data_IF_236628265883
#
_entry.id   IF_236628265883
#
_cell.length_a   1.000
_cell.length_b   1.000
_cell.length_c   1.000
_cell.angle_alpha   90.00
_cell.angle_beta   90.00
_cell.angle_gamma   90.00
#
_symmetry.space_group_name_H-M   'P 1'
#
loop_
_entity.id
_entity.type
_entity.pdbx_description
1 polymer ?
#
# COMPACT_ATOMS: atom_id res chain seq x y z
N UNK A 1 -18.10 -20.49 -9.30
CA UNK A 1 -17.39 -20.01 -8.49
C UNK A 1 -17.81 -18.71 -8.00
N UNK A 2 -17.68 -18.81 -6.76
CA UNK A 2 -18.37 -17.22 -5.99
C UNK A 2 -17.69 -15.84 -6.64
N UNK A 3 -18.59 -15.05 -6.92
CA UNK A 3 -17.70 -13.68 -7.74
C UNK A 3 -17.78 -13.00 -6.59
N UNK A 4 -16.60 -12.05 -6.55
CA UNK A 4 -15.68 -11.31 -6.01
C UNK A 4 -15.82 -9.78 -6.52
N UNK A 5 -16.54 -8.60 -5.90
CA UNK A 5 -16.67 -7.28 -5.89
C UNK A 5 -15.48 -7.03 -5.62
N UNK A 6 -14.31 -6.40 -6.47
CA UNK A 6 -12.95 -5.40 -5.96
C UNK A 6 -13.65 -3.90 -5.92
N UNK A 7 -12.96 -3.43 -5.09
CA UNK A 7 -12.88 -2.10 -5.65
C UNK A 7 -11.29 -1.34 -6.14
N UNK A 8 -11.33 -0.65 -6.98
CA UNK A 8 -9.94 0.23 -7.11
C UNK A 8 -10.22 1.95 -6.90
N UNK A 9 -9.33 1.92 -5.75
CA UNK A 9 -9.15 3.45 -5.15
C UNK A 9 -8.00 4.27 -5.62
N UNK A 10 -8.46 5.24 -6.37
CA UNK A 10 -7.25 6.29 -7.15
C UNK A 10 -7.97 8.15 -6.82
N UNK A 11 -6.56 8.17 -5.87
CA UNK A 11 -7.18 9.56 -5.68
C UNK A 11 -6.16 10.41 -6.30
N UNK A 12 -6.16 12.04 -6.25
CA UNK A 12 -5.61 12.84 -6.53
C UNK A 12 -5.07 13.11 -5.12
N UNK A 13 -3.46 13.20 -4.73
CA UNK A 13 -2.80 13.57 -2.94
C UNK A 13 -2.70 15.10 -3.16
N UNK A 14 -2.58 15.28 -2.08
CA UNK A 14 -2.21 16.32 -1.67
C UNK A 14 -0.54 16.59 -0.89
N UNK A 15 -0.23 17.92 -0.10
CA UNK A 15 0.90 17.59 0.02
C UNK A 15 0.56 17.49 1.70
N UNK A 16 -0.67 17.28 2.07
CA UNK A 16 -1.05 16.62 3.65
C UNK A 16 -1.42 15.46 3.44
N UNK A 17 -0.60 14.75 4.02
CA UNK A 17 -0.65 13.43 4.42
C UNK A 17 -1.92 12.97 5.14
N UNK A 18 -2.12 13.62 5.97
CA UNK A 18 -3.61 13.74 7.14
C UNK A 18 -4.91 13.65 6.09
N UNK A 19 -4.54 14.77 5.11
CA UNK A 19 -5.75 14.68 4.39
C UNK A 19 -5.71 13.69 2.80
N UNK A 20 -4.79 13.20 2.39
CA UNK A 20 -4.58 11.93 1.58
C UNK A 20 -5.52 11.21 2.86
N UNK A 21 -5.12 10.61 3.73
CA UNK A 21 -5.43 9.46 4.49
C UNK A 21 -6.83 9.66 5.12
N UNK A 22 -7.24 10.79 4.76
CA UNK A 22 -8.74 10.98 5.63
C UNK A 22 -9.68 10.86 4.29
N UNK A 23 -9.62 10.84 3.30
CA UNK A 23 -10.44 11.04 1.66
C UNK A 23 -10.04 9.67 1.72
N UNK A 24 -8.95 8.42 1.70
CA UNK A 24 -8.62 7.07 1.45
C UNK A 24 -9.74 6.43 2.26
N UNK A 25 -9.75 7.02 3.62
CA UNK A 25 -10.80 6.17 4.58
C UNK A 25 -12.25 6.52 4.07
N UNK A 26 -12.42 7.63 3.94
CA UNK A 26 -13.99 7.81 3.17
C UNK A 26 -14.09 7.20 1.71
N UNK A 27 -13.13 7.16 0.70
CA UNK A 27 -13.37 5.95 -0.53
C UNK A 27 -13.21 5.02 -0.12
N UNK A 28 -13.00 4.04 0.72
CA UNK A 28 -12.81 2.92 1.23
C UNK A 28 -13.85 2.65 1.86
N UNK A 29 -14.53 3.71 2.48
CA UNK A 29 -15.71 2.90 3.15
C UNK A 29 -17.24 3.37 1.76
N UNK A 30 -17.15 4.05 1.32
CA UNK A 30 -17.99 4.18 0.15
C UNK A 30 -17.69 3.01 -0.53
N UNK A 31 -16.65 2.73 -1.12
CA UNK A 31 -16.39 1.35 -1.84
C UNK A 31 -17.19 -0.10 -1.22
N UNK A 32 -16.60 -0.46 0.22
CA UNK A 32 -17.47 -1.28 1.46
C UNK A 32 -18.91 -1.06 0.56
N UNK A 33 -19.86 -0.17 1.30
CA UNK A 33 -21.39 0.14 1.37
C UNK A 33 -21.23 -0.59 -0.37
N UNK A 34 -20.58 -0.32 -1.39
CA UNK A 34 -21.46 -0.79 -3.04
C UNK A 34 -21.05 -2.02 -2.77
N UNK A 35 -20.59 -2.75 -1.96
CA UNK A 35 -20.55 -4.02 -2.04
C UNK A 35 -18.72 -4.64 -2.04
N UNK A 36 -17.95 -4.32 -2.31
CA UNK A 36 -16.95 -4.17 -2.54
C UNK A 36 -16.33 -4.73 -1.24
N UNK A 37 -15.88 -6.17 -2.05
CA UNK A 37 -14.97 -6.93 -0.86
C UNK A 37 -13.23 -7.26 -0.51
N UNK A 38 -12.89 -6.80 -1.79
CA UNK A 38 -11.29 -6.70 -1.59
C UNK A 38 -11.10 -5.12 -2.57
N UNK A 39 -10.18 -4.13 -1.85
CA UNK A 39 -10.37 -2.80 -2.24
C UNK A 39 -8.95 -2.94 -2.18
N UNK A 40 -8.18 -2.02 -3.40
CA UNK A 40 -7.32 -2.05 -3.83
C UNK A 40 -6.59 -0.63 -3.95
N UNK A 41 -5.93 -0.32 -3.33
CA UNK A 41 -5.00 1.59 -3.22
C UNK A 41 -3.78 1.70 -4.43
N UNK A 42 -3.77 2.86 -4.61
CA UNK A 42 -2.67 3.33 -5.82
C UNK A 42 -1.41 2.79 -4.82
N UNK A 43 -0.77 3.33 -5.42
CA UNK A 43 1.00 3.29 -5.22
C UNK A 43 1.41 4.24 -4.19
N UNK A 44 2.12 3.80 -3.35
CA UNK A 44 2.31 5.18 -1.95
C UNK A 44 1.69 6.38 -2.04
N UNK A 45 -0.02 5.49 -1.55
CA UNK A 45 -0.96 6.67 -1.51
C UNK A 45 -1.37 7.38 -0.58
N UNK A 46 0.08 7.61 0.55
CA UNK A 46 -0.27 8.31 1.58
C UNK A 46 0.17 9.69 1.26
N UNK A 47 0.82 9.78 0.29
CA UNK A 47 1.51 11.32 0.42
C UNK A 47 1.59 11.57 -1.13
N UNK A 48 2.16 12.40 -1.95
CA UNK A 48 2.56 13.10 -3.18
C UNK A 48 3.57 11.97 -3.53
N UNK A 49 3.93 11.43 -4.49
CA UNK A 49 4.68 10.56 -5.63
C UNK A 49 5.95 11.78 -5.28
N UNK A 50 6.83 11.77 -4.38
CA UNK A 50 8.14 12.36 -3.73
C UNK A 50 9.43 11.95 -4.45
N UNK A 51 9.46 10.75 -5.31
CA UNK A 51 10.43 10.16 -6.15
C UNK A 51 10.83 10.84 -7.75
N UNK A 52 10.07 11.85 -7.82
CA UNK A 52 10.72 13.05 -8.94
C UNK A 52 11.80 13.95 -8.53
N UNK A 53 11.86 13.90 -7.56
CA UNK A 53 13.63 14.44 -6.79
C UNK A 53 14.26 13.64 -5.56
N UNK A 54 15.37 13.51 -5.73
CA UNK A 54 16.39 13.10 -4.96
C UNK A 54 16.62 14.11 -3.96
N UNK A 55 15.47 13.55 -3.06
CA UNK A 55 15.40 15.29 -1.17
C UNK A 55 15.67 14.06 0.34
N UNK A 56 16.45 14.07 0.65
CA UNK A 56 16.71 13.34 2.11
C UNK A 56 15.26 13.65 3.24
N UNK A 57 15.24 14.78 3.03
CA UNK A 57 13.73 15.32 3.64
C UNK A 57 12.66 14.17 3.73
N UNK A 58 13.00 13.41 2.13
CA UNK A 58 11.62 12.42 2.45
C UNK A 58 11.06 11.61 2.82
N UNK A 59 12.33 11.28 3.47
CA UNK A 59 12.97 9.94 4.69
C UNK A 59 11.98 9.83 5.71
N UNK A 60 11.26 11.50 5.92
CA UNK A 60 10.54 11.51 7.01
C UNK A 60 8.90 10.98 6.81
N UNK A 61 8.73 10.77 5.53
CA UNK A 61 7.17 10.03 4.89
C UNK A 61 7.35 8.78 5.65
N UNK A 62 8.43 7.94 5.67
CA UNK A 62 8.98 6.68 5.59
C UNK A 62 8.27 6.19 7.55
N UNK A 63 7.71 5.06 7.69
CA UNK A 63 7.38 4.53 8.59
C UNK A 63 7.22 2.98 8.96
N UNK A 64 7.19 2.39 10.21
CA UNK A 64 7.82 0.86 10.28
C UNK A 64 6.31 0.21 9.62
N UNK A 65 6.37 -0.74 9.39
CA UNK A 65 5.72 -1.48 9.61
C UNK A 65 5.57 -2.85 10.71
N UNK A 66 5.01 -3.38 12.12
CA UNK A 66 3.68 -2.82 11.98
C UNK A 66 4.28 -1.43 12.15
N UNK A 67 3.19 0.27 12.38
CA UNK A 67 3.10 1.73 12.57
C UNK A 67 1.79 1.93 12.10
N UNK A 68 1.52 3.38 12.04
CA UNK A 68 0.57 3.99 11.97
C UNK A 68 -0.48 3.79 11.08
N UNK A 69 -0.09 3.59 9.93
CA UNK A 69 -1.01 3.15 8.59
C UNK A 69 -1.32 1.91 8.67
N UNK A 70 -0.59 0.73 8.94
CA UNK A 70 -1.07 -0.41 8.70
C UNK A 70 -2.31 -0.62 10.48
N UNK A 71 -2.05 0.05 11.44
CA UNK A 71 -3.12 0.24 12.65
C UNK A 71 -4.30 1.01 11.94
N UNK A 72 -4.17 1.88 11.29
CA UNK A 72 -5.80 2.55 10.81
C UNK A 72 -6.10 1.64 9.49
N UNK A 73 -5.44 0.95 8.94
CA UNK A 73 -5.75 0.21 7.75
C UNK A 73 -6.29 -0.98 8.17
N UNK A 74 -5.57 -1.86 9.21
CA UNK A 74 -6.15 -2.77 10.11
C UNK A 74 -7.75 -2.55 10.61
N UNK A 75 -7.70 -1.19 11.21
CA UNK A 75 -8.86 -1.28 11.85
C UNK A 75 -9.76 -0.88 10.96
N UNK A 76 -9.61 -0.29 9.66
CA UNK A 76 -10.49 0.13 8.71
C UNK A 76 -11.02 -1.60 8.01
N UNK A 77 -10.42 -2.26 7.63
CA UNK A 77 -10.69 -3.56 7.20
C UNK A 77 -11.52 -4.60 7.92
N UNK A 78 -10.71 -4.56 9.62
CA UNK A 78 -11.74 -4.92 10.67
C UNK A 78 -13.62 -4.92 10.63
N UNK A 79 -13.57 -3.52 10.96
CA UNK A 79 -14.76 -2.63 10.77
C UNK A 79 -15.80 -2.86 9.27
N UNK A 80 -15.42 -2.83 8.34
CA UNK A 80 -15.69 -2.83 7.52
C UNK A 80 -16.51 -4.51 6.92
N UNK A 81 -15.36 -5.67 7.17
CA UNK A 81 -15.06 -6.68 6.68
C UNK A 81 -14.78 -7.17 5.45
N UNK A 82 -13.65 -6.64 5.17
CA UNK A 82 -13.38 -6.25 3.66
C UNK A 82 -11.25 -6.61 3.63
N UNK A 83 -10.97 -7.03 2.76
CA UNK A 83 -9.92 -7.42 2.27
C UNK A 83 -8.84 -5.97 2.10
N UNK A 84 -8.29 -5.33 2.26
CA UNK A 84 -7.84 -3.90 1.73
C UNK A 84 -6.09 -4.21 1.22
N UNK A 85 -5.60 -4.00 0.11
CA UNK A 85 -4.36 -3.90 -0.23
C UNK A 85 -3.92 -2.36 -0.25
N UNK A 86 -2.64 -2.36 0.73
CA UNK A 86 -1.39 -0.73 0.59
C UNK A 86 -0.52 -1.09 0.04
N UNK A 87 0.32 0.41 -0.57
CA UNK A 87 1.54 0.45 -0.75
C UNK A 87 1.64 1.61 0.42
N UNK A 88 3.09 1.32 1.16
CA UNK A 88 3.55 2.17 2.14
C UNK A 88 4.75 1.90 1.62
N UNK A 89 5.49 3.90 2.18
CA UNK A 89 7.13 3.89 2.23
C UNK A 89 7.25 3.17 3.87
N UNK A 90 8.00 2.16 3.73
CA UNK A 90 8.55 0.98 4.36
C UNK A 90 9.87 1.81 5.23
N UNK A 91 9.84 1.93 6.74
CA UNK A 91 10.96 2.15 7.71
C UNK A 91 11.25 0.94 7.97
N UNK A 92 11.78 0.15 7.50
CA UNK A 92 12.50 -1.22 8.00
C UNK A 92 13.29 -1.35 9.10
N UNK A 93 14.84 -0.42 8.87
CA UNK A 93 15.49 -0.27 9.65
C UNK A 93 16.47 0.76 9.39
N UNK A 94 17.08 1.94 10.18
CA UNK A 94 17.92 3.03 9.89
C UNK A 94 18.59 2.76 8.26
N UNK A 95 18.73 3.65 7.21
CA UNK A 95 19.17 3.55 6.36
C UNK A 95 18.71 2.41 5.27
N UNK A 96 17.53 1.52 5.49
CA UNK A 96 16.99 0.21 4.89
C UNK A 96 15.03 0.72 4.74
N UNK A 97 14.71 1.12 3.23
CA UNK A 97 13.69 1.31 3.22
C UNK A 97 13.00 0.52 1.92
N UNK A 98 11.93 0.09 1.72
CA UNK A 98 10.98 -0.32 0.99
C UNK A 98 9.71 0.22 0.62
N UNK A 99 9.57 0.06 -0.59
CA UNK A 99 8.07 0.34 -1.39
C UNK A 99 7.34 -0.71 -1.25
N UNK A 100 6.39 -1.09 0.30
CA UNK A 100 5.89 -2.37 0.53
C UNK A 100 4.50 -2.02 0.29
N UNK A 101 4.33 -3.24 -0.28
CA UNK A 101 2.42 -3.80 -0.04
C UNK A 101 1.97 -4.03 1.18
N UNK A 102 1.15 -3.79 1.90
CA UNK A 102 0.72 -4.66 2.84
C UNK A 102 -1.00 -5.45 2.50
N UNK A 103 -1.45 -6.16 2.85
CA UNK A 103 -2.76 -7.39 2.61
C UNK A 103 -3.05 -7.42 4.04
N UNK A 104 -4.49 -6.74 4.44
CA UNK A 104 -5.09 -6.55 5.49
C UNK A 104 -6.20 -7.62 5.38
N UNK A 105 -6.40 -8.47 5.73
CA UNK A 105 -7.64 -9.70 5.61
C UNK A 105 -9.29 -8.52 6.34
N UNK A 106 -10.08 -9.24 5.94
CA UNK A 106 -11.56 -8.99 6.37
C UNK A 106 -11.60 -8.88 8.37
N UNK A 107 -10.71 -9.48 8.74
CA UNK A 107 -10.84 -9.41 10.26
C UNK A 107 -9.92 -8.41 11.02
N UNK A 108 -8.99 -7.52 9.91
CA UNK A 108 -8.09 -6.29 10.10
C UNK A 108 -6.66 -6.88 10.63
N UNK A 109 -6.21 -8.34 10.57
CA UNK A 109 -4.50 -8.96 10.83
C UNK A 109 -3.80 -8.56 9.03
N UNK A 110 -3.06 -8.36 9.59
CA UNK A 110 -1.91 -8.54 8.53
C UNK A 110 -1.94 -9.92 7.43
N UNK A 111 -2.78 -9.88 6.90
CA UNK A 111 -2.40 -11.27 5.91
C UNK A 111 -0.88 -11.92 5.33
N UNK A 112 -0.37 -10.92 4.95
CA UNK A 112 1.27 -10.44 3.87
C UNK A 112 1.63 -9.78 3.88
N UNK A 113 2.75 -9.38 3.62
CA UNK A 113 3.64 -8.61 2.80
C UNK A 113 4.27 -8.36 1.76
N UNK A 114 4.66 -7.59 0.49
CA UNK A 114 5.05 -7.71 -0.36
C UNK A 114 5.76 -6.48 -0.13
N UNK A 115 7.59 -6.93 -0.55
CA UNK A 115 8.16 -5.90 -1.32
C UNK A 115 8.55 -5.11 -2.59
N UNK A 116 8.32 -4.43 -3.12
CA UNK A 116 8.79 -4.18 -4.30
C UNK A 116 9.85 -4.78 -4.96
N UNK A 117 10.16 -5.40 -6.07
CA UNK A 117 11.45 -5.80 -6.37
C UNK A 117 12.32 -5.13 -7.31
N UNK A 118 11.57 -4.69 -8.53
CA UNK A 118 12.02 -4.30 -9.44
C UNK A 118 11.62 -2.73 -9.66
N UNK A 119 12.48 -1.84 -8.78
CA UNK A 119 13.05 -0.23 -8.43
C UNK A 119 13.22 0.60 -9.88
N UNK A 120 12.85 1.71 -10.40
CA UNK A 120 12.98 1.82 -11.02
C UNK A 120 13.99 2.87 -11.27
N UNK A 121 14.66 3.64 -12.45
CA UNK A 121 15.45 4.77 -11.87
C UNK A 121 15.21 6.01 -12.98
N UNK A 122 14.71 6.48 -13.19
CA UNK A 122 14.44 7.19 -14.77
C UNK A 122 14.12 8.55 -14.19
N UNK A 123 14.54 9.71 -15.19
CA UNK A 123 14.35 10.90 -14.78
C UNK A 123 13.19 11.34 -14.85
N UNK A 124 12.55 11.84 -13.21
CA UNK A 124 11.68 11.67 -12.16
C UNK A 124 10.75 10.33 -11.68
N UNK A 125 11.56 9.40 -11.73
CA UNK A 125 11.33 8.38 -11.34
C UNK A 125 12.13 7.30 -10.54
N UNK A 126 13.42 8.69 -9.24
CA UNK A 126 14.19 8.16 -8.86
C UNK A 126 13.87 7.37 -7.82
N UNK A 127 13.09 6.38 -7.71
CA UNK A 127 13.40 5.42 -6.57
C UNK A 127 14.26 4.46 -5.93
N UNK A 128 15.34 4.35 -7.01
CA UNK A 128 16.53 3.45 -6.37
C UNK A 128 17.12 5.16 -5.01
N UNK A 129 17.40 5.77 -5.04
CA UNK A 129 17.37 6.48 -4.08
C UNK A 129 16.57 6.47 -2.85
N UNK A 130 15.82 5.97 -2.80
CA UNK A 130 14.67 5.74 -1.94
C UNK A 130 14.51 4.37 -1.23
N UNK A 131 14.62 3.61 -2.08
CA UNK A 131 13.73 2.13 -2.04
C UNK A 131 15.14 1.20 -2.13
N UNK A 132 15.39 0.18 -1.75
CA UNK A 132 15.72 -0.96 -1.78
C UNK A 132 15.48 -2.07 -2.03
N UNK A 133 15.58 -3.00 -3.35
CA UNK A 133 14.53 -4.23 -3.59
C UNK A 133 14.59 -5.24 -2.71
N UNK A 134 12.76 -5.42 -3.15
CA UNK A 134 12.25 -6.28 -1.95
C UNK A 134 13.21 -7.76 -1.87
N UNK A 135 13.40 -8.71 -1.08
CA UNK A 135 13.80 -9.76 -0.67
C UNK A 135 12.96 -10.49 0.07
N UNK A 136 11.39 -10.51 0.14
CA UNK A 136 10.53 -11.63 0.29
C UNK A 136 10.37 -12.85 -0.68
N UNK A 137 10.38 -12.19 -1.85
CA UNK A 137 9.98 -12.92 -3.06
C UNK A 137 8.80 -12.80 -3.67
N UNK A 138 7.90 -13.63 -4.62
CA UNK A 138 6.99 -13.46 -5.47
C UNK A 138 5.80 -14.74 -4.96
N UNK A 139 5.25 -14.56 -3.65
CA UNK A 139 4.61 -15.84 -3.00
C UNK A 139 3.41 -14.99 -2.99
N UNK A 140 1.77 -15.85 -3.36
CA UNK A 140 0.63 -15.48 -3.40
C UNK A 140 0.54 -15.32 -2.00
N UNK A 141 -0.30 -13.94 -1.43
CA UNK A 141 -0.78 -14.12 -0.21
C UNK A 141 -2.08 -14.52 -0.18
N UNK A 142 -2.33 -15.75 1.36
CA UNK A 142 -3.53 -15.83 1.80
C UNK A 142 -4.58 -15.25 2.40
N UNK A 143 -5.84 -14.99 1.91
CA UNK A 143 -6.77 -13.75 3.07
C UNK A 143 -7.83 -15.45 2.69
N UNK A 144 -9.17 -14.34 3.46
CA UNK A 144 -10.33 -14.78 3.35
C UNK A 144 -11.40 -15.06 1.82
N UNK A 145 -10.86 -14.13 1.12
CA UNK A 145 -11.45 -14.38 -0.18
C UNK A 145 -10.48 -15.25 -0.91
N UNK A 146 -9.44 -15.80 -1.04
CA UNK A 146 -8.34 -16.80 -1.51
C UNK A 146 -7.53 -15.75 -1.39
N UNK A 147 -6.32 -16.73 -2.26
CA UNK A 147 -4.88 -16.55 -2.66
C UNK A 147 -4.84 -15.47 -3.65
N UNK A 148 -4.05 -14.27 -2.93
CA UNK A 148 -3.88 -13.14 -3.65
C UNK A 148 -2.33 -12.88 -4.02
N UNK A 149 -1.93 -12.93 -5.63
CA UNK A 149 -1.02 -12.54 -6.35
C UNK A 149 -0.67 -11.03 -6.19
N UNK A 150 0.17 -10.16 -5.44
CA UNK A 150 0.66 -8.53 -5.22
C UNK A 150 1.86 -8.13 -5.84
N UNK A 151 1.59 -7.75 -6.63
CA UNK A 151 2.47 -7.08 -7.03
C UNK A 151 2.78 -5.30 -7.67
N UNK A 152 3.44 -4.43 -7.49
CA UNK A 152 4.10 -2.63 -7.37
C UNK A 152 4.12 -2.32 -8.92
N UNK A 153 3.56 -1.37 -9.64
CA UNK A 153 4.05 -0.96 -10.81
C UNK A 153 5.11 -1.90 -11.49
N UNK A 154 6.80 -1.30 -11.98
CA UNK A 154 7.44 -2.14 -12.12
C UNK A 154 7.57 -3.74 -12.12
N UNK A 155 7.10 -4.05 -11.24
CA UNK A 155 6.97 -5.49 -11.08
C UNK A 155 6.03 -6.43 -12.28
N UNK A 156 5.12 -5.68 -12.91
CA UNK A 156 4.26 -6.06 -14.23
C UNK A 156 5.41 -6.81 -15.44
N UNK A 157 6.55 -5.86 -15.59
CA UNK A 157 7.35 -5.98 -16.68
C UNK A 157 8.27 -6.97 -16.91
#
# INVERSE_FOLDING_TARGET
MKEIKIGFLQQHNSASKEDNITRLAEGITDLARRGAQLIVLQELHNSLYFCQEENVDHFDLAEPIPGPSTGLYGELARNLGIVIVTSLFEKRASGLYHNTAVVFDSDGSVAGIYRKMHIPDDPGYYEKFYFTPGDLGFHPIQTSLGRLGVLVCWDQW
#
